data_IF_672505059169
#
_entry.id   IF_672505059169
#
_cell.length_a   1.000
_cell.length_b   1.000
_cell.length_c   1.000
_cell.angle_alpha   90.00
_cell.angle_beta   90.00
_cell.angle_gamma   90.00
#
_symmetry.space_group_name_H-M   'P 1'
#
loop_
_entity.id
_entity.type
_entity.pdbx_description
1 polymer ?
#
# COMPACT_ATOMS: atom_id res chain seq x y z
N UNK A 1 2.72 -18.19 -0.88
CA UNK A 1 1.95 -17.71 -2.18
C UNK A 1 0.96 -18.55 -1.95
N UNK A 2 1.36 -20.12 -2.39
CA UNK A 2 0.18 -20.72 -2.59
C UNK A 2 -0.95 -21.29 -1.42
N UNK A 3 -0.33 -21.07 -0.39
CA UNK A 3 -1.35 -21.80 0.73
C UNK A 3 -2.12 -20.13 1.00
N UNK A 4 -1.69 -19.33 1.03
CA UNK A 4 -2.52 -17.76 1.07
C UNK A 4 -3.53 -17.42 0.39
N UNK A 5 -3.39 -17.76 -0.74
CA UNK A 5 -4.16 -17.73 -2.24
C UNK A 5 -5.44 -18.71 -1.92
N UNK A 6 -5.13 -19.84 -1.43
CA UNK A 6 -5.84 -20.88 -1.15
C UNK A 6 -6.89 -20.37 0.00
N UNK A 7 -6.57 -19.88 1.07
CA UNK A 7 -7.21 -19.67 2.32
C UNK A 7 -7.87 -18.16 1.46
N UNK A 8 -7.74 -17.12 1.24
CA UNK A 8 -7.95 -15.98 0.72
C UNK A 8 -9.50 -16.53 -0.09
N UNK A 9 -9.19 -17.95 -0.80
CA UNK A 9 -10.45 -18.05 -1.75
C UNK A 9 -11.43 -18.20 -0.89
N UNK A 10 -10.89 -19.33 0.24
CA UNK A 10 -11.64 -20.09 0.71
C UNK A 10 -12.91 -19.24 1.65
N UNK A 11 -12.13 -18.35 2.17
CA UNK A 11 -12.67 -17.20 3.04
C UNK A 11 -13.21 -15.98 1.96
N UNK A 12 -13.42 -15.87 0.54
CA UNK A 12 -13.88 -14.93 -0.16
C UNK A 12 -13.23 -13.38 -0.09
N UNK A 13 -12.46 -13.76 0.03
CA UNK A 13 -11.23 -12.49 0.61
C UNK A 13 -10.51 -12.00 -1.01
N UNK A 14 -10.55 -10.90 -1.08
CA UNK A 14 -10.14 -10.06 -2.44
C UNK A 14 -7.99 -10.25 -2.63
N UNK A 15 -7.96 -11.18 -3.49
CA UNK A 15 -6.38 -11.65 -3.57
C UNK A 15 -5.65 -10.08 -4.13
N UNK A 16 -4.35 -9.32 -3.84
CA UNK A 16 -3.76 -8.47 -4.43
C UNK A 16 -2.17 -8.84 -4.26
N UNK A 17 -1.03 -8.45 -5.30
CA UNK A 17 -0.17 -8.32 -5.02
C UNK A 17 -0.10 -7.55 -4.08
N UNK A 18 1.98 -7.38 -3.32
CA UNK A 18 2.13 -7.08 -2.59
C UNK A 18 3.62 -6.67 -2.80
N UNK A 19 3.93 -6.17 -3.83
CA UNK A 19 5.41 -6.24 -4.22
C UNK A 19 6.38 -5.55 -3.58
N UNK A 20 7.64 -5.82 -3.06
CA UNK A 20 8.68 -5.31 -2.92
C UNK A 20 9.93 -4.95 -3.10
N UNK A 21 10.37 -4.06 -2.66
CA UNK A 21 12.03 -4.20 -2.92
C UNK A 21 12.14 -5.67 -2.89
N UNK A 22 13.76 -5.78 -3.65
CA UNK A 22 14.46 -7.01 -3.19
C UNK A 22 15.47 -6.84 -1.89
N UNK A 23 14.69 -6.77 -0.84
CA UNK A 23 15.02 -6.81 0.34
C UNK A 23 14.87 -7.94 1.86
N UNK A 24 14.73 -8.92 1.44
CA UNK A 24 14.63 -10.02 1.55
C UNK A 24 14.87 -10.23 3.32
N UNK A 25 16.17 -9.73 3.63
CA UNK A 25 16.56 -9.83 4.79
C UNK A 25 16.16 -8.88 5.91
N UNK A 26 15.48 -8.11 4.94
CA UNK A 26 15.33 -6.28 6.26
C UNK A 26 13.62 -6.52 5.76
N UNK A 27 13.05 -7.50 5.50
CA UNK A 27 11.29 -7.90 4.73
C UNK A 27 10.72 -6.52 4.27
N UNK A 28 11.71 -5.95 3.39
CA UNK A 28 10.99 -4.97 2.20
C UNK A 28 11.13 -3.48 2.94
N UNK A 29 12.27 -3.65 3.77
CA UNK A 29 11.57 -2.04 4.79
C UNK A 29 13.38 -1.21 4.93
N UNK A 30 14.38 -1.31 4.11
CA UNK A 30 15.16 -0.38 3.95
C UNK A 30 14.86 0.35 2.55
N UNK A 31 15.18 1.43 2.37
CA UNK A 31 14.96 2.57 1.59
C UNK A 31 16.34 1.94 0.12
N UNK A 32 15.73 2.08 -0.74
CA UNK A 32 16.65 2.00 -2.14
C UNK A 32 16.87 2.86 -3.02
N UNK A 33 17.45 2.88 -3.83
CA UNK A 33 17.83 4.31 -5.15
C UNK A 33 18.07 2.79 -5.66
N UNK A 34 16.85 2.33 -7.06
CA UNK A 34 16.73 2.01 -7.90
C UNK A 34 16.50 2.80 -9.23
N UNK A 35 16.91 2.25 -9.99
CA UNK A 35 16.46 2.85 -11.57
C UNK A 35 14.84 2.73 -11.88
N UNK A 36 13.95 3.54 -12.02
CA UNK A 36 12.87 3.25 -12.37
C UNK A 36 12.34 2.28 -13.87
N UNK A 37 13.35 1.79 -14.35
CA UNK A 37 12.88 0.38 -15.12
C UNK A 37 13.15 -0.44 -14.70
N UNK A 38 14.32 -0.70 -13.44
CA UNK A 38 14.31 -1.77 -12.36
C UNK A 38 13.56 -2.06 -11.56
N UNK A 39 12.62 -0.74 -11.09
CA UNK A 39 11.46 -1.18 -9.95
C UNK A 39 10.38 -1.23 -11.13
N UNK A 40 9.61 -0.92 -12.35
CA UNK A 40 8.93 -1.40 -13.08
C UNK A 40 9.02 -2.74 -13.06
N UNK A 41 10.21 -3.39 -14.05
CA UNK A 41 10.59 -4.78 -13.85
C UNK A 41 10.11 -5.53 -12.79
N UNK A 42 10.86 -5.29 -11.66
CA UNK A 42 10.53 -5.75 -10.82
C UNK A 42 8.97 -6.01 -10.19
N UNK A 43 8.13 -5.02 -10.10
CA UNK A 43 6.91 -4.50 -9.53
C UNK A 43 6.02 -5.64 -10.87
N UNK A 44 6.33 -5.68 -12.08
CA UNK A 44 5.94 -6.72 -13.44
C UNK A 44 5.92 -7.91 -12.67
N UNK A 45 7.19 -8.49 -12.71
CA UNK A 45 7.71 -9.87 -12.07
C UNK A 45 7.27 -10.12 -11.10
N UNK A 46 6.58 -9.48 -9.94
CA UNK A 46 6.09 -9.59 -8.77
C UNK A 46 4.70 -9.99 -8.68
N UNK A 47 3.70 -9.31 -9.97
CA UNK A 47 2.68 -9.23 -10.28
C UNK A 47 2.57 -10.60 -11.25
N UNK A 48 3.31 -10.44 -12.02
CA UNK A 48 2.83 -12.27 -12.34
C UNK A 48 3.18 -13.42 -12.20
N UNK A 49 3.85 -13.20 -11.05
CA UNK A 49 4.42 -14.68 -9.96
C UNK A 49 2.82 -14.60 -9.34
N UNK A 50 2.43 -14.24 -8.51
CA UNK A 50 1.04 -14.12 -8.02
C UNK A 50 0.01 -14.22 -8.82
N UNK A 51 -0.31 -13.57 -10.05
CA UNK A 51 -0.91 -13.62 -10.67
C UNK A 51 -0.94 -15.42 -11.41
N UNK A 52 -0.01 -15.62 -11.54
CA UNK A 52 -0.13 -17.05 -12.30
C UNK A 52 -0.36 -17.88 -11.79
N UNK A 53 -0.23 -18.01 -10.14
CA UNK A 53 -0.76 -18.96 -8.69
C UNK A 53 -2.44 -18.71 -8.30
N UNK A 54 -2.70 -16.97 -8.85
CA UNK A 54 -4.41 -16.98 -8.23
C UNK A 54 -4.64 -18.16 -9.52
N UNK A 55 -4.59 -17.73 -10.95
CA UNK A 55 -5.18 -18.08 -12.02
C UNK A 55 -5.19 -19.74 -12.33
N UNK A 56 -4.25 -20.21 -11.69
CA UNK A 56 -4.09 -21.42 -11.47
C UNK A 56 -4.93 -22.58 -10.31
N UNK A 57 -5.45 -21.60 -9.29
CA UNK A 57 -6.50 -21.73 -8.06
C UNK A 57 -7.98 -21.06 -8.61
N UNK A 58 -8.26 -20.89 -9.37
CA UNK A 58 -9.00 -20.52 -9.99
C UNK A 58 -9.91 -18.72 -9.61
N UNK A 59 -8.82 -18.37 -9.15
CA UNK A 59 -8.81 -17.08 -8.46
C UNK A 59 -9.07 -16.20 -9.58
N UNK A 60 -9.10 -14.51 -8.98
CA UNK A 60 -8.87 -13.34 -9.72
C UNK A 60 -8.15 -12.28 -9.06
N UNK A 61 -7.09 -11.92 -9.08
CA UNK A 61 -6.14 -10.84 -8.80
C UNK A 61 -6.82 -9.43 -8.45
N UNK A 62 -7.16 -8.42 -7.75
CA UNK A 62 -7.82 -7.81 -7.86
C UNK A 62 -7.15 -6.20 -7.76
N UNK A 63 -6.22 -6.25 -6.80
CA UNK A 63 -5.49 -4.87 -6.84
C UNK A 63 -4.15 -5.34 -6.04
N UNK A 64 -2.88 -4.35 -6.61
CA UNK A 64 -1.59 -4.22 -6.16
C UNK A 64 -1.63 -2.87 -5.27
N UNK A 65 -0.66 -3.45 -4.13
CA UNK A 65 0.12 -2.64 -3.01
C UNK A 65 1.10 -2.57 -2.97
N UNK A 66 2.17 -1.66 -2.88
CA UNK A 66 3.60 -2.46 -2.98
C UNK A 66 3.63 -2.35 -1.37
N UNK A 67 4.76 -2.70 -1.44
CA UNK A 67 5.17 -3.15 0.48
C UNK A 67 5.87 -2.21 1.21
N UNK A 68 6.08 -2.14 2.41
CA UNK A 68 7.32 -1.56 3.11
C UNK A 68 7.66 -0.38 2.74
N UNK A 69 9.07 -0.27 2.00
CA UNK A 69 9.97 0.92 1.78
C UNK A 69 9.48 1.24 0.10
N UNK A 70 9.16 0.70 -0.73
CA UNK A 70 8.76 0.54 -1.93
C UNK A 70 7.57 1.65 -1.91
N UNK A 71 6.35 1.19 -0.80
CA UNK A 71 5.15 2.34 -0.41
C UNK A 71 6.02 3.46 -0.31
N UNK A 72 6.22 3.69 0.97
CA UNK A 72 6.28 4.78 1.37
C UNK A 72 7.42 5.59 0.85
N UNK A 73 8.27 5.55 -0.34
CA UNK A 73 9.31 6.14 -1.28
C UNK A 73 8.10 6.75 -2.46
N UNK A 74 7.22 5.46 -2.90
CA UNK A 74 6.56 5.60 -4.15
C UNK A 74 5.71 6.93 -3.77
N UNK A 75 5.27 7.13 -2.33
CA UNK A 75 4.44 8.00 -1.42
C UNK A 75 4.76 9.60 -2.25
N UNK A 76 6.06 9.47 -2.42
CA UNK A 76 6.77 10.57 -2.16
C UNK A 76 7.40 11.38 -3.50
N UNK A 77 7.80 10.23 -4.31
CA UNK A 77 8.39 9.62 -5.80
C UNK A 77 7.95 9.60 -6.57
N UNK A 78 7.64 10.64 -7.33
CA UNK A 78 6.68 10.88 -8.79
C UNK A 78 7.54 9.88 -9.82
N UNK A 79 8.77 9.30 -9.62
CA UNK A 79 9.01 8.69 -11.09
C UNK A 79 9.48 7.48 -10.28
N UNK A 80 9.62 6.69 -9.31
CA UNK A 80 8.85 5.60 -8.85
C UNK A 80 7.59 5.43 -8.56
N UNK A 81 6.84 6.25 -8.23
CA UNK A 81 5.43 6.00 -8.42
C UNK A 81 4.79 5.86 -10.20
N UNK A 82 5.24 6.41 -10.76
CA UNK A 82 5.34 6.01 -12.07
C UNK A 82 5.63 4.73 -12.95
N UNK A 83 6.92 4.14 -12.45
CA UNK A 83 7.45 3.25 -12.47
C UNK A 83 6.47 1.79 -12.43
N UNK A 84 5.56 1.98 -10.72
CA UNK A 84 4.93 1.10 -10.14
C UNK A 84 3.41 1.19 -11.22
N UNK A 85 3.29 2.13 -11.13
CA UNK A 85 1.81 2.96 -11.67
C UNK A 85 1.49 1.86 -13.20
N UNK A 86 2.69 2.50 -13.90
CA UNK A 86 3.00 1.86 -15.52
C UNK A 86 3.16 -0.07 -15.09
N UNK A 87 3.53 -0.43 -14.33
CA UNK A 87 3.86 -1.97 -14.17
C UNK A 87 2.74 -2.69 -14.14
N UNK A 88 1.93 -2.23 -13.05
CA UNK A 88 0.06 -2.45 -12.82
C UNK A 88 -0.37 -2.11 -14.05
N UNK A 89 -0.69 -1.25 -14.53
CA UNK A 89 -1.04 -0.91 -16.14
C UNK A 89 -0.57 -1.58 -17.25
N UNK A 90 0.32 -2.19 -17.59
CA UNK A 90 1.07 -3.41 -18.51
C UNK A 90 0.63 -4.61 -18.22
N UNK A 91 0.56 -4.89 -17.09
CA UNK A 91 0.16 -6.51 -16.56
C UNK A 91 -1.34 -6.30 -17.08
N UNK A 92 -2.35 -5.28 -16.13
CA UNK A 92 -3.67 -5.66 -16.25
C UNK A 92 -4.26 -4.50 -15.88
N UNK A 93 -4.88 -3.46 -16.83
CA UNK A 93 -5.33 -1.60 -16.54
C UNK A 93 -6.56 -2.24 -16.03
N UNK A 94 -7.39 -3.57 -15.59
CA UNK A 94 -8.36 -3.61 -14.61
C UNK A 94 -8.00 -3.42 -13.10
N UNK A 95 -6.69 -3.91 -12.53
CA UNK A 95 -6.28 -4.14 -11.39
C UNK A 95 -6.75 -2.43 -10.81
N UNK A 96 -6.86 -3.02 -9.56
CA UNK A 96 -7.05 -1.48 -8.11
C UNK A 96 -5.73 -1.32 -8.04
N UNK A 97 -5.18 0.06 -8.07
CA UNK A 97 -3.44 0.52 -7.49
C UNK A 97 -3.97 1.28 -6.36
N UNK A 98 -3.47 0.53 -4.55
CA UNK A 98 -3.89 0.99 -3.56
C UNK A 98 -2.34 1.61 -3.29
N UNK A 99 -2.95 2.56 -2.82
CA UNK A 99 -1.59 3.76 -2.53
C UNK A 99 -1.88 4.60 -1.01
N UNK A 100 -1.20 5.53 -0.32
CA UNK A 100 -1.34 6.04 0.77
C UNK A 100 -2.13 7.22 0.45
N UNK A 101 -2.90 7.61 1.26
CA UNK A 101 -4.20 8.65 1.00
C UNK A 101 -2.88 9.92 0.55
N UNK A 102 -3.83 10.77 -0.51
CA UNK A 102 -3.31 11.66 -1.12
C UNK A 102 -1.42 12.19 -1.72
N UNK A 103 -1.19 10.74 -2.09
CA UNK A 103 0.20 10.54 -2.32
C UNK A 103 0.72 10.56 -3.81
N UNK A 104 1.49 10.04 -4.36
CA UNK A 104 2.14 10.66 -5.68
C UNK A 104 1.88 9.44 -6.54
N UNK A 105 1.56 7.97 -5.49
CA UNK A 105 1.35 6.65 -6.28
C UNK A 105 0.10 6.59 -6.70
N UNK A 106 -1.04 7.62 -5.56
CA UNK A 106 -2.60 7.33 -6.20
C UNK A 106 -2.60 8.46 -7.62
N UNK A 107 -1.53 9.65 -7.32
CA UNK A 107 -1.63 10.63 -8.96
C UNK A 107 -1.11 9.63 -10.33
N UNK A 108 0.36 9.24 -9.73
CA UNK A 108 0.41 8.00 -10.48
C UNK A 108 -0.79 6.99 -11.23
N UNK A 109 -1.56 6.42 -10.44
CA UNK A 109 -2.42 5.39 -10.88
C UNK A 109 -3.50 6.07 -11.81
N UNK A 110 -4.13 7.46 -11.41
CA UNK A 110 -4.70 8.36 -12.35
C UNK A 110 -4.25 8.69 -13.31
N UNK A 111 -2.91 9.10 -13.83
CA UNK A 111 -2.56 9.13 -14.66
C UNK A 111 -2.78 8.04 -15.98
N UNK A 112 -2.62 7.15 -15.50
CA UNK A 112 -2.47 5.56 -16.01
C UNK A 112 -3.65 5.42 -16.59
N UNK A 113 -4.81 6.03 -16.20
CA UNK A 113 -6.35 5.12 -15.71
C UNK A 113 -6.39 4.24 -15.21
N UNK A 114 -5.35 3.96 -14.08
CA UNK A 114 -6.11 2.39 -13.35
C UNK A 114 -6.90 3.23 -12.37
N UNK A 115 -7.69 2.68 -11.57
CA UNK A 115 -8.47 2.72 -10.56
C UNK A 115 -7.87 2.66 -9.52
N UNK A 116 -7.78 3.82 -8.59
CA UNK A 116 -7.08 3.81 -7.60
C UNK A 116 -8.01 3.91 -5.96
N UNK A 117 -7.03 2.99 -5.24
CA UNK A 117 -7.68 3.14 -3.62
C UNK A 117 -6.98 3.93 -2.75
N UNK A 118 -7.32 5.19 -2.08
CA UNK A 118 -6.64 5.88 -1.14
C UNK A 118 -6.42 4.57 0.31
N UNK A 119 -5.74 4.46 0.75
CA UNK A 119 -5.38 3.61 2.21
C UNK A 119 -5.05 5.23 2.96
N UNK A 120 -5.66 4.05 4.37
CA UNK A 120 -5.37 4.62 5.28
C UNK A 120 -5.10 3.42 6.53
N UNK A 121 -4.20 4.21 7.68
CA UNK A 121 -3.56 2.58 8.43
C UNK A 121 -4.55 3.02 9.80
N UNK A 122 -5.11 2.24 10.28
CA UNK A 122 -5.40 2.64 11.80
C UNK A 122 -4.16 2.71 13.18
N UNK A 123 -3.52 2.06 12.80
CA UNK A 123 -2.32 2.07 13.12
C UNK A 123 -0.89 2.35 13.75
N UNK A 124 -1.04 3.23 12.41
CA UNK A 124 0.29 4.10 12.17
C UNK A 124 0.01 5.93 12.49
N UNK A 125 0.84 6.36 13.32
CA UNK A 125 0.87 8.07 13.47
C UNK A 125 1.30 8.76 11.90
N UNK A 126 0.66 9.73 12.13
CA UNK A 126 0.79 10.89 10.74
C UNK A 126 1.74 12.14 10.67
N UNK A 127 2.24 12.18 9.86
CA UNK A 127 2.90 13.78 10.34
C UNK A 127 1.54 14.98 9.35
N UNK A 128 2.18 15.89 9.56
CA UNK A 128 1.18 16.93 9.41
C UNK A 128 0.87 17.02 7.63
N UNK A 129 1.80 16.64 6.83
CA UNK A 129 1.69 16.41 5.34
C UNK A 129 0.80 15.31 4.99
N UNK A 130 0.08 14.37 5.95
CA UNK A 130 -0.59 13.21 5.33
C UNK A 130 0.28 11.94 5.82
N UNK A 131 1.77 12.14 5.00
CA UNK A 131 2.67 11.06 5.44
C UNK A 131 2.80 10.30 6.74
N UNK A 132 2.91 9.00 6.55
CA UNK A 132 3.04 8.00 7.98
C UNK A 132 4.75 8.40 8.73
N UNK A 133 4.52 8.48 9.91
CA UNK A 133 5.76 8.38 10.67
C UNK A 133 6.40 7.17 10.29
N UNK A 134 7.78 8.03 10.03
CA UNK A 134 9.29 6.33 9.78
C UNK A 134 8.86 5.36 10.98
N UNK A 135 9.03 4.36 10.99
CA UNK A 135 8.70 3.30 11.47
C UNK A 135 9.60 3.15 12.98
N UNK A 136 11.01 3.78 13.04
CA UNK A 136 12.33 3.82 13.89
C UNK A 136 11.72 5.22 14.52
N UNK A 137 10.68 6.11 14.36
CA UNK A 137 10.64 7.59 15.24
C UNK A 137 9.63 6.88 16.15
N UNK A 138 9.69 7.86 17.31
CA UNK A 138 8.71 8.04 18.72
C UNK A 138 7.42 8.38 17.62
N UNK A 139 6.23 7.45 18.13
CA UNK A 139 4.86 7.40 17.67
C UNK A 139 5.17 7.35 16.69
N UNK A 140 5.11 6.45 15.73
CA UNK A 140 5.40 5.81 14.34
C UNK A 140 3.93 4.33 14.48
N UNK A 141 3.89 4.06 15.92
CA UNK A 141 2.55 2.92 15.80
C UNK A 141 1.72 3.46 17.32
N UNK A 142 0.36 2.68 16.86
CA UNK A 142 -0.74 2.91 18.06
C UNK A 142 -0.83 2.11 18.48
N UNK A 143 -0.62 1.51 19.89
CA UNK A 143 -0.55 0.21 20.21
C UNK A 143 -1.48 0.23 21.36
N UNK A 144 -2.47 1.00 21.53
CA UNK A 144 -3.67 1.43 22.68
C UNK A 144 -4.80 1.31 20.97
N UNK A 145 -5.60 0.22 21.69
CA UNK A 145 -6.78 -0.09 20.36
C UNK A 145 -7.56 0.88 20.44
N UNK A 146 -8.03 1.30 21.37
CA UNK A 146 -9.31 2.69 21.24
C UNK A 146 -8.28 3.73 20.89
N UNK A 147 -7.38 4.26 20.73
CA UNK A 147 -6.82 5.04 20.15
C UNK A 147 -6.83 4.90 18.43
N UNK A 148 -6.50 3.84 18.27
CA UNK A 148 -6.57 3.14 16.45
C UNK A 148 -7.89 3.43 16.13
N UNK A 149 -9.05 2.76 17.07
CA UNK A 149 -10.26 3.19 16.83
C UNK A 149 -10.76 4.59 16.35
N UNK A 150 -10.33 5.41 17.25
CA UNK A 150 -10.57 6.56 17.24
C UNK A 150 -10.18 7.33 15.95
N UNK A 151 -9.11 6.84 15.92
CA UNK A 151 -8.46 7.42 14.37
C UNK A 151 -8.97 6.75 12.95
N UNK A 152 -9.14 5.72 13.16
CA UNK A 152 -9.99 4.87 12.05
C UNK A 152 -11.62 5.70 11.97
N UNK A 153 -12.37 5.98 12.76
CA UNK A 153 -13.29 6.30 12.67
C UNK A 153 -13.70 8.01 12.43
N UNK A 154 -12.26 8.69 12.62
CA UNK A 154 -11.89 10.39 12.30
C UNK A 154 -11.72 10.07 11.08
N UNK A 155 -10.94 9.08 10.65
CA UNK A 155 -10.49 8.92 9.16
C UNK A 155 -11.92 8.64 7.88
N UNK A 156 -12.43 7.88 8.34
CA UNK A 156 -13.58 7.66 7.74
C UNK A 156 -15.07 7.93 7.93
N UNK A 157 -15.44 8.68 9.00
CA UNK A 157 -16.63 9.61 8.99
C UNK A 157 -16.12 11.08 8.72
N UNK A 158 -15.06 11.50 9.33
CA UNK A 158 -14.74 13.02 9.18
C UNK A 158 -13.57 13.73 8.37
N UNK A 159 -13.49 12.16 7.30
CA UNK A 159 -11.85 12.57 6.20
C UNK A 159 -11.00 13.33 7.17
N UNK A 160 -10.69 12.80 8.02
CA UNK A 160 -9.08 13.51 8.37
C UNK A 160 -8.42 13.03 9.38
N UNK A 161 -7.37 13.02 9.54
CA UNK A 161 -6.60 12.51 10.73
C UNK A 161 -5.44 13.23 11.43
N UNK A 162 -5.30 13.28 12.92
CA UNK A 162 -4.64 13.99 13.49
C UNK A 162 -2.97 13.70 13.73
N UNK A 163 -1.78 14.29 13.15
CA UNK A 163 -0.76 14.22 13.06
C UNK A 163 0.14 14.10 14.36
N UNK A 164 1.15 13.60 14.71
CA UNK A 164 1.99 13.38 15.39
C UNK A 164 2.65 14.68 16.59
N UNK A 165 1.87 15.96 15.95
CA UNK A 165 2.35 17.39 16.30
C UNK A 165 0.53 18.27 16.32
N UNK A 166 -0.28 17.28 16.42
CA UNK A 166 -1.45 17.68 16.88
C UNK A 166 -2.47 18.48 15.70
N UNK A 167 -1.51 18.20 14.48
CA UNK A 167 -2.38 18.76 13.35
C UNK A 167 -3.80 17.98 12.51
N UNK A 168 -4.27 18.88 12.26
CA UNK A 168 -5.49 18.08 11.43
C UNK A 168 -5.43 17.69 9.94
N UNK A 169 -5.18 16.65 9.00
CA UNK A 169 -5.07 16.52 7.87
C UNK A 169 -6.00 15.91 6.99
N UNK A 170 -6.59 16.05 6.16
CA UNK A 170 -7.37 15.61 5.20
C UNK A 170 -6.93 14.20 4.67
N UNK A 171 -7.82 13.49 4.58
CA UNK A 171 -7.14 12.40 3.69
C UNK A 171 -8.80 11.35 3.64
N UNK A 172 -8.40 10.82 2.44
CA UNK A 172 -9.63 9.78 1.88
C UNK A 172 -9.37 8.55 2.04
N UNK A 173 -10.30 8.27 2.93
CA UNK A 173 -10.15 6.88 3.23
C UNK A 173 -11.15 6.05 3.04
N UNK A 174 -10.67 5.17 1.50
CA UNK A 174 -11.14 4.28 0.55
C UNK A 174 -11.14 2.67 0.85
N UNK A 175 -10.41 2.34 1.95
CA UNK A 175 -9.53 1.07 2.78
C UNK A 175 -8.84 1.68 3.72
N UNK A 176 -8.66 0.67 4.78
CA UNK A 176 -8.33 0.89 5.90
C UNK A 176 -7.11 -0.59 6.34
N UNK A 177 -6.02 0.05 6.33
CA UNK A 177 -4.82 -1.13 6.80
C UNK A 177 -4.59 -1.60 8.17
N UNK A 178 -5.03 -2.96 8.13
CA UNK A 178 -4.80 -3.64 9.80
C UNK A 178 -3.64 -4.38 9.67
N UNK A 179 -2.59 -4.34 10.00
CA UNK A 179 -1.65 -5.23 10.41
C UNK A 179 -1.83 -6.07 11.14
N UNK A 180 -1.37 -7.93 10.79
CA UNK A 180 -1.43 -8.75 11.60
C UNK A 180 0.08 -9.06 12.08
N UNK A 181 1.09 -7.97 12.01
CA UNK A 181 2.07 -8.24 12.87
C UNK A 181 2.74 -7.96 14.40
N UNK A 182 1.55 -7.48 14.62
CA UNK A 182 1.63 -7.38 16.32
C UNK A 182 0.82 -8.07 16.78
N UNK A 183 0.71 -7.78 18.04
CA UNK A 183 0.33 -9.04 19.25
C UNK A 183 -1.32 -8.33 19.25
#
# INVERSE_FOLDING_TARGET
MLTCVREALKNGVAIGAHPSFPDRDNFGRTAMVLPPETVYAQTLYQIGALGAIVQAQGGVMRHVKPHGMLYNQAAKDPHLAQAIAKAVHDYDPSLILVGLAGSELIRAGERYRLVTRQEVFADRGYQADGSLVPRMQPGALIHDEEQALAQTLDMVQAGRVKSVTGVWTTVTAQTVCIHGDGE
#
